data_IF_266814796760
#
_entry.id   IF_266814796760
#
_cell.length_a   1.000
_cell.length_b   1.000
_cell.length_c   1.000
_cell.angle_alpha   90.00
_cell.angle_beta   90.00
_cell.angle_gamma   90.00
#
_symmetry.space_group_name_H-M   'P 1'
#
loop_
_entity.id
_entity.type
_entity.pdbx_description
1 polymer ?
#
# COMPACT_ATOMS: atom_id res chain seq x y z
N UNK A 1 4.43 8.02 18.70
CA UNK A 1 3.29 8.19 17.54
C UNK A 1 4.32 6.51 16.52
N UNK A 2 3.33 5.59 17.13
CA UNK A 2 3.21 4.54 15.93
C UNK A 2 3.03 4.84 14.85
N UNK A 3 4.22 4.08 13.67
CA UNK A 3 4.01 4.46 12.13
C UNK A 3 2.90 3.64 11.90
N UNK A 4 1.43 2.64 12.93
CA UNK A 4 0.37 1.90 12.47
C UNK A 4 -0.61 3.05 11.93
N UNK A 5 -0.75 4.39 12.56
CA UNK A 5 -1.68 5.06 12.11
C UNK A 5 -1.70 6.11 11.58
N UNK A 6 -0.39 6.34 10.15
CA UNK A 6 -0.42 7.17 9.57
C UNK A 6 -0.41 6.44 8.18
N UNK A 7 -0.75 5.67 7.38
CA UNK A 7 -0.84 5.16 6.34
C UNK A 7 0.13 5.81 4.90
N UNK A 8 -0.22 7.35 5.69
CA UNK A 8 0.55 8.09 3.95
C UNK A 8 2.20 7.70 4.73
N UNK A 9 2.55 7.74 5.66
CA UNK A 9 3.84 8.11 6.19
C UNK A 9 4.30 5.93 6.26
N UNK A 10 3.70 5.14 5.71
CA UNK A 10 4.13 4.02 6.20
C UNK A 10 4.30 3.89 4.18
N UNK A 11 3.06 4.32 3.58
CA UNK A 11 3.11 4.17 1.55
C UNK A 11 4.68 4.78 1.44
N UNK A 12 5.08 5.78 1.54
CA UNK A 12 6.05 6.35 2.01
C UNK A 12 7.47 5.89 2.20
N UNK A 13 7.52 5.01 3.39
CA UNK A 13 8.41 4.16 3.86
C UNK A 13 8.94 2.93 3.00
N UNK A 14 7.46 2.70 2.70
CA UNK A 14 7.76 1.57 1.37
C UNK A 14 8.26 2.15 0.36
N UNK A 15 7.90 3.31 -0.40
CA UNK A 15 8.25 3.54 -1.29
C UNK A 15 9.64 3.94 -1.53
N UNK A 16 10.53 4.50 -0.23
CA UNK A 16 11.92 4.52 0.04
C UNK A 16 12.44 3.60 -0.46
N UNK A 17 12.27 2.02 0.18
CA UNK A 17 12.61 0.60 0.38
C UNK A 17 13.20 0.72 -1.25
N UNK A 18 11.67 0.20 -2.01
CA UNK A 18 11.32 -0.49 -2.83
C UNK A 18 12.17 0.38 -4.04
N UNK A 19 12.40 1.90 -4.12
CA UNK A 19 13.35 2.82 -4.56
C UNK A 19 14.94 2.59 -4.76
N UNK A 20 14.99 2.41 -3.69
CA UNK A 20 16.71 2.21 -3.11
C UNK A 20 16.56 0.30 -3.71
N UNK A 21 15.60 -0.26 -3.22
CA UNK A 21 15.85 -1.82 -4.11
C UNK A 21 15.76 -1.72 -5.49
N UNK A 22 15.36 -0.92 -6.36
CA UNK A 22 15.42 -0.63 -7.64
C UNK A 22 14.25 -1.66 -8.12
N UNK A 23 12.83 -1.38 -7.46
CA UNK A 23 11.99 -2.64 -7.71
C UNK A 23 10.79 -2.01 -8.59
N UNK A 24 10.50 -2.58 -9.69
CA UNK A 24 9.91 -2.09 -10.60
C UNK A 24 8.35 -1.69 -9.73
N UNK A 25 7.87 -0.72 -9.94
CA UNK A 25 6.35 -0.63 -9.63
C UNK A 25 5.07 -1.44 -9.52
N UNK A 26 5.00 -1.78 -10.81
CA UNK A 26 4.16 -3.47 -10.80
C UNK A 26 4.15 -4.50 -10.24
N UNK A 27 5.63 -4.34 -9.37
CA UNK A 27 6.15 -5.47 -8.78
C UNK A 27 5.57 -5.29 -6.84
N UNK A 28 5.20 -4.07 -7.03
CA UNK A 28 5.20 -3.45 -5.47
C UNK A 28 3.94 -4.08 -4.65
N UNK A 29 2.68 -4.25 -5.51
CA UNK A 29 1.51 -4.83 -4.53
C UNK A 29 1.81 -6.06 -3.70
N UNK A 30 2.21 -6.60 -4.54
CA UNK A 30 2.68 -8.47 -4.02
C UNK A 30 3.43 -8.02 -2.68
N UNK A 31 4.17 -7.37 -2.39
CA UNK A 31 4.96 -7.34 -1.23
C UNK A 31 4.89 -6.09 -0.06
N UNK A 32 3.62 -5.44 -0.33
CA UNK A 32 3.24 -4.76 0.20
C UNK A 32 1.73 -5.12 0.78
N UNK A 33 1.17 -6.33 -0.05
CA UNK A 33 0.04 -6.77 0.73
C UNK A 33 0.31 -7.57 1.95
N UNK A 34 1.21 -8.05 2.19
CA UNK A 34 1.38 -8.72 3.68
C UNK A 34 1.92 -7.72 5.01
N UNK A 35 2.07 -6.28 4.11
CA UNK A 35 2.46 -5.72 5.03
C UNK A 35 1.48 -4.93 5.94
N UNK A 36 0.12 -4.54 4.92
CA UNK A 36 -0.98 -3.88 5.74
C UNK A 36 -1.76 -5.23 6.74
N UNK A 37 -2.20 -3.92 7.20
CA UNK A 37 -2.56 -4.76 9.05
C UNK A 37 -4.09 -3.45 9.44
N UNK A 38 -5.42 -4.11 9.57
CA UNK A 38 -6.44 -3.25 9.65
C UNK A 38 -6.71 -2.67 8.84
N UNK A 39 -7.54 -1.38 8.68
CA UNK A 39 -7.86 -0.34 7.90
C UNK A 39 -7.42 -0.69 6.31
N UNK A 40 -5.95 -0.49 5.89
CA UNK A 40 -5.31 -0.97 4.96
C UNK A 40 -5.94 -2.47 4.18
N UNK A 41 -5.64 -3.41 5.38
CA UNK A 41 -6.14 -4.42 5.23
C UNK A 41 -7.49 -4.71 4.15
N UNK A 42 -8.50 -4.20 4.96
CA UNK A 42 -9.83 -4.57 4.69
C UNK A 42 -9.86 -3.73 3.77
N UNK A 43 -9.79 -2.94 3.02
CA UNK A 43 -9.30 -2.13 1.61
C UNK A 43 -8.81 -3.15 0.68
N UNK A 44 -7.72 -3.46 1.05
CA UNK A 44 -7.16 -4.21 0.17
C UNK A 44 -7.86 -5.76 -0.55
N UNK A 45 -8.95 -6.56 0.81
CA UNK A 45 -9.68 -7.80 0.48
C UNK A 45 -10.50 -7.44 -0.68
N UNK A 46 -11.06 -5.39 -0.35
CA UNK A 46 -12.17 -5.18 -1.31
C UNK A 46 -12.16 -4.94 -2.73
N UNK A 47 -11.06 -4.48 -2.91
CA UNK A 47 -10.44 -4.28 -4.07
C UNK A 47 -10.55 -5.58 -5.18
N UNK A 48 -11.18 -5.28 -6.35
CA UNK A 48 -10.93 -6.49 -7.46
C UNK A 48 -9.19 -7.07 -7.70
N UNK A 49 -9.09 -7.79 -8.02
CA UNK A 49 -7.71 -8.64 -8.51
C UNK A 49 -6.44 -7.29 -9.12
N UNK A 50 -7.39 -6.85 -10.14
CA UNK A 50 -7.13 -5.84 -10.96
C UNK A 50 -6.18 -4.59 -10.40
N UNK A 51 -7.31 -4.50 -9.91
CA UNK A 51 -6.91 -2.95 -8.60
C UNK A 51 -6.11 -3.23 -8.10
N UNK A 52 -6.43 -4.02 -6.85
CA UNK A 52 -5.24 -4.86 -5.85
C UNK A 52 -3.64 -4.77 -6.38
N UNK A 53 -3.50 -5.61 -7.68
CA UNK A 53 -1.80 -5.53 -8.23
C UNK A 53 -1.54 -4.53 -9.24
N UNK A 54 -2.46 -2.90 -8.88
CA UNK A 54 -1.96 -1.97 -9.98
C UNK A 54 -2.43 -1.04 -8.50
N UNK A 55 -0.88 -0.86 -8.14
CA UNK A 55 0.02 -0.07 -6.97
C UNK A 55 -0.70 1.46 -7.28
N UNK A 56 -0.82 2.25 -8.38
CA UNK A 56 -2.00 3.17 -8.15
C UNK A 56 -3.17 3.30 -7.60
N UNK A 57 -3.87 2.40 -8.31
CA UNK A 57 -5.40 2.38 -7.37
C UNK A 57 -5.57 1.87 -6.08
N UNK A 58 -4.45 0.84 -5.69
CA UNK A 58 -4.20 0.76 -4.45
C UNK A 58 -4.42 1.59 -3.11
N UNK A 59 -3.38 2.46 -3.94
CA UNK A 59 -2.67 3.64 -3.02
C UNK A 59 -4.15 4.46 -2.88
N UNK A 60 -4.48 5.15 -4.06
CA UNK A 60 -5.36 5.54 -3.81
C UNK A 60 -6.71 5.26 -2.69
N UNK A 61 -6.85 3.76 -3.37
CA UNK A 61 -8.16 3.53 -2.04
C UNK A 61 -7.75 3.00 -0.75
N UNK A 62 -5.98 2.96 -0.26
CA UNK A 62 -6.02 3.25 1.23
C UNK A 62 -5.94 4.12 1.72
N UNK A 63 -5.68 5.56 0.80
CA UNK A 63 -5.28 6.71 1.58
C UNK A 63 -7.17 7.45 1.93
N UNK A 64 -7.84 7.53 0.77
CA UNK A 64 -9.03 7.66 0.50
C UNK A 64 -9.92 6.54 1.88
N UNK A 65 -9.41 5.58 2.64
CA UNK A 65 -10.14 4.93 3.60
C UNK A 65 -9.85 5.62 5.15
N UNK A 66 -8.86 6.73 5.01
CA UNK A 66 -8.49 7.56 5.96
C UNK A 66 -8.62 8.85 5.83
N UNK A 67 -9.43 9.06 5.01
CA UNK A 67 -9.94 10.41 4.63
C UNK A 67 -11.06 10.90 5.49
#
# INVERSE_FOLDING_TARGET
MELEDNPEAFLLTFKRVTTVAKWPVENWPTPLAPCLKGTPQAVYQSLSVAAAHNYPQLKVAILNAFD
#
